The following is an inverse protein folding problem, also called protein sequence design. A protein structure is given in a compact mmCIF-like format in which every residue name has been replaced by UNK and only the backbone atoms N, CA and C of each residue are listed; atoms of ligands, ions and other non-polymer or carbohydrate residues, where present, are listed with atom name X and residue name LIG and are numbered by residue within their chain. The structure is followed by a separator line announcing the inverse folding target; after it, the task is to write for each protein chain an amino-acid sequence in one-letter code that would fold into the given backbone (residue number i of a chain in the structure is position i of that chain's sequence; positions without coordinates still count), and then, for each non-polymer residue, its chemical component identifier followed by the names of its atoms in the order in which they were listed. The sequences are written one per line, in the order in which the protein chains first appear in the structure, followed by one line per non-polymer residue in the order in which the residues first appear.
data_IF_015247898673
#
_entry.id   IF_015247898673
#
_cell.length_a   1.000
_cell.length_b   1.000
_cell.length_c   1.000
_cell.angle_alpha   90.00
_cell.angle_beta   90.00
_cell.angle_gamma   90.00
#
_symmetry.space_group_name_H-M   'P 1'
#
loop_
_entity.id
_entity.type
_entity.pdbx_description
1 polymer ?
#
# COMPACT_ATOMS: atom_id res chain seq x y z
N UNK A 1 5.57 2.35 18.28
CA UNK A 1 5.78 3.61 17.15
C UNK A 1 7.20 2.89 16.67
N UNK A 2 8.02 3.01 17.58
CA UNK A 2 9.64 2.55 17.06
C UNK A 2 9.56 1.40 16.35
N UNK A 3 8.85 0.52 16.97
CA UNK A 3 8.89 -1.14 16.11
C UNK A 3 8.30 -1.15 14.77
N UNK A 4 7.31 -0.09 15.32
CA UNK A 4 6.79 -0.25 13.30
C UNK A 4 7.16 -0.11 12.44
N UNK A 5 8.11 1.21 11.93
CA UNK A 5 9.03 1.71 11.38
C UNK A 5 9.96 0.22 10.84
N UNK A 6 10.27 -0.27 11.83
CA UNK A 6 11.28 -1.49 11.63
C UNK A 6 10.75 -2.77 10.99
N UNK A 7 9.20 -2.87 11.43
CA UNK A 7 9.03 -3.42 11.01
C UNK A 7 8.09 -3.55 9.25
N UNK A 8 7.92 -2.58 8.89
CA UNK A 8 7.38 -1.70 7.77
C UNK A 8 8.45 -1.89 7.22
N UNK A 9 9.72 -1.41 6.99
CA UNK A 9 11.02 -1.42 6.81
C UNK A 9 11.54 -3.22 5.99
N UNK A 10 11.10 -3.89 7.26
CA UNK A 10 11.22 -5.22 7.07
C UNK A 10 10.41 -6.08 5.83
N UNK A 11 9.50 -5.95 5.65
CA UNK A 11 8.03 -6.00 5.28
C UNK A 11 8.67 -5.46 3.56
N UNK A 12 8.76 -3.81 3.13
CA UNK A 12 9.20 -3.22 2.22
C UNK A 12 10.69 -3.67 1.53
N UNK A 13 11.49 -4.81 2.11
CA UNK A 13 12.54 -4.78 1.19
C UNK A 13 12.16 -6.21 0.76
N UNK A 14 11.37 -7.61 1.99
CA UNK A 14 10.64 -8.72 1.28
C UNK A 14 10.18 -8.39 0.00
N UNK A 15 9.12 -7.46 -0.16
CA UNK A 15 8.18 -7.03 -1.00
C UNK A 15 8.78 -6.52 -2.30
N UNK A 16 10.12 -5.71 -2.40
CA UNK A 16 10.95 -5.02 -3.44
C UNK A 16 11.50 -6.39 -3.91
N UNK A 17 12.40 -7.47 -2.40
CA UNK A 17 12.94 -8.63 -3.39
C UNK A 17 11.79 -9.94 -3.94
N UNK A 18 11.02 -9.67 -3.56
CA UNK A 18 9.56 -11.01 -4.32
C UNK A 18 8.91 -10.24 -5.55
N UNK A 19 9.57 -8.64 -5.53
CA UNK A 19 8.62 -8.16 -6.72
C UNK A 19 6.87 -8.17 -6.23
N UNK A 20 6.45 -7.72 -5.16
CA UNK A 20 5.21 -7.62 -4.65
C UNK A 20 4.94 -6.42 -5.05
N UNK A 21 3.18 -6.41 -5.07
CA UNK A 21 2.97 -5.31 -5.57
C UNK A 21 2.48 -3.99 -4.43
N UNK A 22 1.98 -2.89 -4.63
CA UNK A 22 1.76 -2.11 -3.59
C UNK A 22 0.62 -2.49 -2.92
N UNK A 23 -0.33 -3.03 -3.71
CA UNK A 23 -1.77 -3.87 -2.70
C UNK A 23 -1.36 -4.65 -1.59
N UNK A 24 -0.73 -5.51 -2.53
CA UNK A 24 0.22 -7.11 -1.68
C UNK A 24 0.82 -6.04 0.20
N UNK A 25 1.60 -4.75 0.10
CA UNK A 25 2.57 -4.39 0.75
C UNK A 25 1.36 -3.20 1.87
N UNK A 26 0.50 -2.55 0.92
CA UNK A 26 -0.23 -1.58 1.95
C UNK A 26 -1.35 -2.77 2.88
N UNK A 27 -1.94 -3.79 2.35
CA UNK A 27 -2.76 -4.68 2.75
C UNK A 27 -1.94 -5.53 4.17
N UNK A 28 -0.89 -5.68 3.59
CA UNK A 28 -0.06 -6.50 4.81
C UNK A 28 0.09 -5.74 6.07
N UNK A 29 0.75 -4.45 5.40
CA UNK A 29 0.75 -3.62 7.03
C UNK A 29 -0.63 -3.28 7.36
N UNK A 30 -1.33 -2.76 6.86
CA UNK A 30 -3.08 -3.18 7.29
C UNK A 30 -3.35 -3.99 8.19
N UNK A 31 -2.93 -5.31 7.69
CA UNK A 31 -3.35 -6.92 8.52
C UNK A 31 -2.48 -6.90 9.80
N UNK A 32 -1.27 -6.14 9.59
CA UNK A 32 -0.45 -6.04 10.82
C UNK A 32 -0.41 -4.97 12.25
N UNK A 33 -0.90 -3.88 11.63
CA UNK A 33 -0.89 -2.95 12.18
C UNK A 33 -2.80 -2.91 12.58
N UNK A 34 -3.36 -3.99 12.39
CA UNK A 34 -4.41 -3.99 13.13
C UNK A 34 -4.45 -5.16 14.15
N UNK A 35 -3.59 -6.12 13.61
CA UNK A 35 -3.70 -8.04 14.32
C UNK A 35 -2.93 -6.75 16.11
N UNK A 36 -1.63 -6.31 15.20
CA UNK A 36 -0.86 -5.85 16.78
C UNK A 36 -1.27 -4.70 17.58
N UNK A 37 -2.36 -3.87 17.33
CA UNK A 37 -2.76 -3.05 17.86
C UNK A 37 -3.88 -3.70 19.22
N UNK A 38 -4.39 -4.86 18.79
CA UNK A 38 -5.15 -5.84 19.70
C UNK A 38 -4.70 -7.00 20.74
N UNK A 39 -3.03 -7.34 20.16
CA UNK A 39 -2.45 -8.18 20.72
C UNK A 39 -1.26 -7.51 21.34
N UNK A 40 -0.92 -8.45 22.72
CA UNK A 40 0.43 -8.41 23.53
C UNK A 40 1.47 -8.92 23.03
N UNK A 41 2.02 -8.89 21.41
CA UNK A 41 2.93 -9.70 21.00
C UNK A 41 4.37 -9.59 21.66
N UNK A 42 4.86 -10.50 22.02
CA UNK A 42 6.76 -10.51 22.57
C UNK A 42 7.75 -9.96 21.40
N UNK A 43 8.86 -9.48 21.99
CA UNK A 43 9.21 -9.18 20.57
C UNK A 43 10.25 -9.89 19.89
N UNK A 44 10.29 -11.21 20.22
CA UNK A 44 11.14 -12.32 19.66
C UNK A 44 10.13 -12.97 18.59
N UNK A 45 8.99 -13.06 18.54
CA UNK A 45 7.74 -12.96 17.68
C UNK A 45 6.97 -12.09 16.47
N UNK A 46 7.40 -10.76 16.78
CA UNK A 46 6.51 -9.86 15.57
C UNK A 46 7.57 -10.06 14.41
N UNK A 47 8.32 -10.74 14.03
CA UNK A 47 8.77 -11.02 12.54
C UNK A 47 7.68 -12.13 12.13
N UNK A 48 7.74 -13.23 12.43
CA UNK A 48 6.93 -14.19 12.24
C UNK A 48 5.41 -13.54 11.88
N UNK A 49 5.11 -12.91 12.81
CA UNK A 49 3.55 -12.02 12.91
C UNK A 49 3.77 -11.27 11.40
N UNK A 50 4.78 -10.66 11.19
CA UNK A 50 4.94 -9.69 10.25
C UNK A 50 4.92 -10.63 8.79
N UNK A 51 6.02 -11.89 9.00
CA UNK A 51 5.91 -12.88 7.82
C UNK A 51 4.42 -13.29 7.50
N UNK A 52 3.66 -13.96 8.43
CA UNK A 52 2.15 -14.36 8.42
C UNK A 52 1.40 -13.13 7.63
N UNK A 53 1.18 -12.45 8.07
CA UNK A 53 0.18 -10.80 7.23
C UNK A 53 0.85 -10.64 5.81
N UNK A 54 2.31 -11.09 5.65
CA UNK A 54 2.53 -10.90 4.14
C UNK A 54 1.71 -12.28 3.43
N UNK A 55 2.56 -13.20 4.22
CA UNK A 55 1.84 -14.15 3.39
C UNK A 55 0.24 -14.58 2.69
N UNK A 56 -0.09 -13.93 3.75
CA UNK A 56 -1.87 -13.90 3.70
C UNK A 56 -1.84 -12.32 2.53
N UNK A 57 -1.65 -11.83 2.74
CA UNK A 57 -1.77 -10.52 2.05
C UNK A 57 -1.24 -10.98 0.30
N UNK A 58 -0.40 -11.56 0.50
CA UNK A 58 0.40 -12.21 -1.01
C UNK A 58 -0.63 -13.24 -1.67
N UNK A 59 -0.99 -14.66 -0.59
CA UNK A 59 -2.09 -15.29 -1.06
C UNK A 59 -3.51 -14.47 -1.87
N UNK A 60 -3.53 -13.87 -0.94
CA UNK A 60 -4.38 -12.47 -1.41
C UNK A 60 -4.56 -12.05 -2.66
N UNK A 61 -3.34 -11.00 -2.94
CA UNK A 61 -3.15 -9.95 -3.87
C UNK A 61 -2.60 -10.58 -5.40
N UNK A 62 -2.04 -11.33 -5.02
CA UNK A 62 -0.44 -12.04 -5.58
C UNK A 62 -0.82 -13.25 -6.98
N UNK A 63 -0.27 -13.01 -7.86
CA UNK A 63 -0.24 -14.12 -8.24
C UNK A 63 0.25 -15.62 -8.39
N UNK A 64 -0.21 -17.11 -7.87
CA UNK A 64 0.58 -17.87 -7.55
C UNK A 64 2.16 -17.89 -7.67
N UNK A 65 2.51 -17.31 -8.73
CA UNK A 65 4.24 -17.28 -9.11
C UNK A 65 4.85 -16.53 -8.04
N UNK A 66 4.18 -15.49 -7.46
CA UNK A 66 5.02 -14.43 -6.99
C UNK A 66 4.63 -14.22 -5.25
N UNK A 67 3.66 -15.25 -4.68
CA UNK A 67 3.44 -15.73 -3.51
C UNK A 67 4.75 -16.61 -2.75
N UNK A 68 5.55 -15.66 -1.71
CA UNK A 68 6.89 -16.46 -0.77
C UNK A 68 6.44 -17.55 -0.23
N UNK A 69 6.67 -18.54 -0.68
CA UNK A 69 7.39 -19.42 0.32
C UNK A 69 7.59 -19.17 1.89
N UNK A 70 6.76 -20.35 2.85
CA UNK A 70 6.80 -20.06 4.09
C UNK A 70 9.32 -20.18 4.48
N UNK A 71 9.32 -21.17 4.12
CA UNK A 71 10.68 -21.01 3.91
C UNK A 71 11.36 -20.37 3.52
N UNK A 72 11.20 -19.32 2.54
CA UNK A 72 11.88 -18.64 2.72
C UNK A 72 11.47 -16.87 3.02
N UNK A 73 10.48 -17.03 3.32
CA UNK A 73 10.27 -15.86 4.45
C UNK A 73 10.66 -16.23 6.43
N UNK A 74 10.99 -17.58 6.09
CA UNK A 74 11.51 -18.22 7.58
C UNK A 74 13.41 -17.90 7.50
N UNK A 75 13.84 -18.49 6.40
CA UNK A 75 15.32 -17.70 6.06
C UNK A 75 15.12 -16.44 6.26
N UNK A 76 14.87 -15.05 5.52
CA UNK A 76 14.74 -14.02 5.81
C UNK A 76 14.86 -13.20 7.51
N UNK A 77 14.07 -14.22 8.49
CA UNK A 77 14.22 -14.02 9.69
C UNK A 77 15.42 -15.48 10.63
N UNK A 78 16.37 -15.77 10.24
CA UNK A 78 17.27 -16.93 10.61
C UNK A 78 16.92 -18.08 11.04
N UNK A 79 15.43 -18.60 10.39
CA UNK A 79 15.17 -19.97 10.38
C UNK A 79 14.56 -20.16 11.60
N UNK A 80 14.29 -19.26 12.52
CA UNK A 80 14.33 -19.67 13.72
C UNK A 80 12.95 -20.58 14.24
N UNK A 81 11.99 -20.46 13.39
CA UNK A 81 10.66 -21.35 13.63
C UNK A 81 10.92 -22.06 12.16
N UNK A 82 9.31 -23.31 13.26
CA UNK A 82 8.79 -24.70 12.71
C UNK A 82 8.09 -24.19 11.29
N UNK A 83 8.26 -25.17 10.29
CA UNK A 83 6.61 -24.73 9.50
C UNK A 83 5.44 -24.64 9.98
N UNK A 84 5.16 -25.27 11.15
CA UNK A 84 4.12 -25.68 12.08
C UNK A 84 3.54 -24.34 12.68
N UNK A 85 4.92 -23.64 13.12
CA UNK A 85 4.35 -22.53 13.76
C UNK A 85 3.93 -21.28 12.99
N UNK A 86 4.03 -21.51 11.53
CA UNK A 86 3.24 -20.18 10.30
C UNK A 86 2.20 -20.90 9.88
N UNK A 87 1.97 -21.87 9.91
CA UNK A 87 0.63 -22.29 9.81
C UNK A 87 -0.54 -21.97 10.98
N UNK A 88 -0.24 -22.34 12.22
CA UNK A 88 -0.73 -22.07 13.86
C UNK A 88 -1.22 -20.91 13.32
N UNK A 89 0.11 -19.88 13.29
CA UNK A 89 0.08 -18.38 13.62
C UNK A 89 -0.83 -18.04 12.34
N UNK A 90 -0.93 -18.19 11.19
CA UNK A 90 -1.97 -18.14 9.80
C UNK A 90 -3.59 -18.09 10.48
N UNK A 91 -3.51 -19.42 10.90
CA UNK A 91 -5.13 -19.54 11.16
C UNK A 91 -5.41 -18.79 12.67
N UNK A 92 -4.69 -18.65 13.45
CA UNK A 92 -5.15 -17.63 14.46
C UNK A 92 -5.20 -15.98 13.66
N UNK A 93 -4.27 -15.47 12.83
CA UNK A 93 -4.57 -14.28 12.05
C UNK A 93 -6.01 -14.51 11.44
N UNK A 94 -6.30 -15.55 10.92
CA UNK A 94 -7.23 -15.51 9.64
C UNK A 94 -8.85 -15.86 10.70
N UNK A 95 -8.53 -16.21 12.10
CA UNK A 95 -9.72 -16.34 12.86
C UNK A 95 -10.07 -15.27 13.39
N UNK A 96 -8.99 -13.82 13.93
CA UNK A 96 -9.62 -13.15 14.27
C UNK A 96 -9.35 -11.77 13.35
N UNK A 97 -9.80 -12.08 12.38
CA UNK A 97 -9.98 -11.54 11.18
C UNK A 97 -11.76 -11.89 10.36
N UNK A 98 -12.06 -12.88 11.57
CA UNK A 98 -13.33 -13.51 10.56
C UNK A 98 -13.10 -14.10 9.52
N UNK A 99 -11.85 -14.80 8.70
CA UNK A 99 -11.90 -15.10 7.40
C UNK A 99 -11.89 -13.86 6.39
N UNK A 100 -12.25 -12.52 6.75
CA UNK A 100 -12.16 -11.40 6.11
C UNK A 100 -11.29 -10.68 6.10
N UNK A 101 -10.12 -10.91 5.29
CA UNK A 101 -9.29 -9.84 4.69
C UNK A 101 -9.25 -9.22 3.91
N UNK A 102 -10.23 -8.82 2.95
CA UNK A 102 -10.20 -7.83 1.93
C UNK A 102 -10.93 -6.50 2.50
N UNK A 103 -9.41 -6.33 2.92
CA UNK A 103 -9.33 -4.60 3.19
C UNK A 103 -9.16 -3.54 2.13
N UNK A 104 -9.73 -2.89 0.81
CA UNK A 104 -9.30 -1.71 0.12
C UNK A 104 -8.65 -0.93 0.92
N UNK A 105 -7.28 -0.68 0.51
CA UNK A 105 -6.43 0.23 0.71
C UNK A 105 -6.64 1.30 -0.61
N UNK A 106 -5.30 2.73 0.26
CA UNK A 106 -5.21 3.26 -0.97
C UNK A 106 -4.99 2.75 -2.09
N UNK A 107 -3.66 2.06 -2.21
CA UNK A 107 -2.99 1.48 -3.10
C UNK A 107 -4.57 0.79 -4.34
N UNK A 108 -5.40 0.30 -3.44
CA UNK A 108 -6.16 -0.03 -4.45
C UNK A 108 -7.03 0.84 -4.97
N UNK A 109 -7.34 1.60 -4.29
CA UNK A 109 -7.64 2.98 -5.26
C UNK A 109 -7.87 3.60 -6.55
N UNK A 110 -6.04 3.64 -6.19
CA UNK A 110 -5.13 4.40 -7.03
C UNK A 110 -5.21 3.42 -8.13
N UNK A 111 -5.33 2.20 -8.40
CA UNK A 111 -5.18 1.36 -9.70
C UNK A 111 -6.47 1.80 -10.06
N UNK A 112 -7.92 2.32 -9.28
CA UNK A 112 -9.01 2.59 -9.59
C UNK A 112 -9.10 4.10 -10.34
N UNK A 113 -8.40 4.63 -9.96
CA UNK A 113 -8.62 6.17 -10.12
C UNK A 113 -7.57 5.75 -11.71
N UNK A 114 -6.53 5.62 -11.84
CA UNK A 114 -5.65 5.67 -13.10
C UNK A 114 -6.22 5.42 -14.06
N UNK A 115 -8.01 4.97 -14.27
CA UNK A 115 -8.93 4.99 -15.98
C UNK A 115 -9.02 6.51 -15.88
N UNK A 116 -8.81 7.52 -15.00
CA UNK A 116 -9.13 9.15 -15.73
C UNK A 116 -8.21 9.61 -14.69
N UNK A 117 -6.75 8.86 -14.92
CA UNK A 117 -5.68 9.59 -14.15
C UNK A 117 -5.13 11.10 -15.63
N UNK A 118 -5.44 10.96 -16.77
CA UNK A 118 -4.78 11.64 -17.60
C UNK A 118 -6.51 12.14 -18.72
N UNK A 119 -6.86 13.31 -18.36
CA UNK A 119 -7.40 14.01 -18.91
C UNK A 119 -7.39 14.45 -20.74
N UNK A 120 -8.12 14.51 -21.42
CA UNK A 120 -8.59 14.82 -22.94
C UNK A 120 -7.72 16.03 -23.02
N UNK A 121 -7.61 17.13 -22.03
CA UNK A 121 -7.02 18.24 -22.16
C UNK A 121 -5.53 18.57 -21.52
N UNK A 122 -5.20 17.74 -21.45
CA UNK A 122 -3.70 17.20 -20.57
C UNK A 122 -2.53 16.89 -21.82
N UNK A 123 -3.12 16.02 -22.53
CA UNK A 123 -3.36 15.60 -24.18
C UNK A 123 -3.11 16.63 -25.42
N UNK A 124 -3.21 17.58 -24.94
CA UNK A 124 -3.04 18.71 -26.10
C UNK A 124 -1.76 20.00 -25.65
N UNK A 125 -1.56 20.12 -24.28
CA UNK A 125 -0.94 20.73 -24.04
C UNK A 125 0.75 20.50 -24.08
N UNK A 126 0.85 18.62 -23.98
CA UNK A 126 2.40 18.03 -23.41
C UNK A 126 3.04 17.84 -25.18
N UNK A 127 3.73 18.43 -25.21
CA UNK A 127 4.62 17.11 -25.82
C UNK A 127 5.91 16.04 -25.85
N UNK A 128 5.89 15.91 -24.59
CA UNK A 128 6.12 14.24 -24.19
C UNK A 128 5.13 13.22 -24.87
N UNK A 129 5.84 12.01 -25.05
CA UNK A 129 5.01 11.10 -25.32
C UNK A 129 3.93 10.41 -24.22
N UNK A 130 2.72 9.93 -24.67
CA UNK A 130 2.01 9.17 -23.74
C UNK A 130 2.49 8.43 -22.75
N UNK A 131 3.46 7.30 -23.34
CA UNK A 131 4.31 6.52 -22.17
C UNK A 131 5.01 6.90 -21.65
N UNK A 132 6.06 7.82 -21.85
CA UNK A 132 6.96 8.67 -20.86
C UNK A 132 5.65 9.53 -19.19
N UNK A 133 5.12 9.90 -20.06
CA UNK A 133 4.02 10.76 -18.90
C UNK A 133 3.09 9.72 -18.17
N UNK A 134 2.97 8.19 -18.74
CA UNK A 134 2.21 7.34 -17.56
C UNK A 134 3.11 6.52 -17.21
N UNK A 135 4.83 6.35 -17.42
CA UNK A 135 5.91 5.90 -16.70
C UNK A 135 6.03 6.97 -15.51
N UNK A 136 6.15 8.05 -15.67
CA UNK A 136 6.21 9.08 -14.59
C UNK A 136 5.44 9.16 -13.94
N UNK A 137 3.69 9.22 -13.90
CA UNK A 137 2.62 9.38 -13.25
C UNK A 137 3.11 8.30 -12.38
N UNK A 138 3.31 6.45 -12.90
CA UNK A 138 3.11 5.60 -12.17
C UNK A 138 4.26 5.56 -11.02
N UNK A 139 5.72 6.02 -11.70
CA UNK A 139 7.25 6.43 -10.64
C UNK A 139 6.35 7.24 -9.54
N UNK A 140 5.51 8.23 -9.90
CA UNK A 140 5.24 9.26 -8.56
C UNK A 140 4.22 8.40 -8.00
N UNK A 141 3.66 7.78 -8.50
CA UNK A 141 2.46 7.44 -8.02
C UNK A 141 2.83 6.16 -6.54
N UNK A 142 4.03 5.38 -7.18
CA UNK A 142 4.56 4.18 -6.25
C UNK A 142 5.33 4.98 -4.98
N UNK A 143 6.15 5.80 -5.29
CA UNK A 143 6.63 7.00 -4.34
C UNK A 143 5.46 7.58 -2.87
N UNK A 144 4.65 8.04 -3.84
CA UNK A 144 3.63 8.67 -2.19
C UNK A 144 2.98 7.64 -1.94
N UNK A 145 2.43 5.90 -2.28
CA UNK A 145 2.17 5.01 -1.93
C UNK A 145 3.24 4.94 -0.92
N UNK A 146 4.26 4.65 -0.87
CA UNK A 146 5.65 4.27 -0.18
C UNK A 146 5.62 5.54 1.40
N UNK A 147 5.20 6.72 1.20
CA UNK A 147 4.98 7.72 1.61
C UNK A 147 3.98 7.36 3.06
N UNK A 148 3.13 7.24 1.89
CA UNK A 148 1.52 6.20 3.21
C UNK A 148 1.59 5.60 3.73
N UNK A 149 2.86 4.52 3.78
CA UNK A 149 2.90 3.44 4.13
C UNK A 149 3.97 3.78 5.48
N UNK A 150 5.09 4.30 5.14
CA UNK A 150 6.20 4.90 6.47
C UNK A 150 5.42 5.73 7.28
N UNK A 151 4.32 6.49 7.07
CA UNK A 151 3.68 7.39 8.11
C UNK A 151 2.12 7.28 8.87
N UNK A 152 1.97 6.72 9.34
CA UNK A 152 1.05 5.95 9.97
C UNK A 152 0.32 6.50 10.09
N UNK A 153 0.22 7.68 10.35
CA UNK A 153 -1.10 9.13 10.36
C UNK A 153 -1.92 9.36 9.29
N UNK A 154 -1.43 9.33 8.00
CA UNK A 154 -2.20 9.34 7.02
C UNK A 154 -3.22 7.73 6.75
N UNK A 155 -2.92 6.71 7.11
CA UNK A 155 -3.93 5.90 7.00
C UNK A 155 -4.80 5.90 8.90
N UNK A 156 -4.42 6.54 9.77
CA UNK A 156 -5.46 6.65 10.17
C UNK A 156 -6.29 8.11 10.52
N UNK A 157 -5.67 8.85 9.79
CA UNK A 157 -6.65 10.22 9.59
C UNK A 157 -7.24 10.14 8.46
N UNK A 158 -7.30 9.76 7.67
CA UNK A 158 -7.86 9.79 6.33
C UNK A 158 -8.59 8.45 5.60
N UNK A 159 -9.61 8.45 5.18
CA UNK A 159 -10.00 6.99 4.88
C UNK A 159 -9.50 6.53 3.09
N UNK A 160 -9.09 5.10 3.10
CA UNK A 160 -8.10 5.08 1.51
C UNK A 160 -8.75 5.23 0.37
N UNK A 161 -10.19 5.53 0.49
CA UNK A 161 -10.49 6.45 -1.00
C UNK A 161 -9.47 7.40 -1.14
N UNK A 162 -9.77 8.33 -0.06
CA UNK A 162 -9.38 9.86 0.21
C UNK A 162 -7.72 10.04 0.06
N UNK A 163 -7.02 8.86 0.88
CA UNK A 163 -5.85 9.02 0.72
C UNK A 163 -4.87 8.61 -0.77
N UNK A 164 -5.68 7.70 -1.89
CA UNK A 164 -6.03 7.69 -3.34
C UNK A 164 -5.72 8.58 -3.74
N UNK A 165 -7.02 9.57 -3.60
CA UNK A 165 -7.21 10.69 -4.62
C UNK A 165 -6.25 11.77 -4.46
N UNK A 166 -5.83 12.11 -2.73
CA UNK A 166 -4.57 12.71 -2.62
C UNK A 166 -3.40 11.99 -3.65
N UNK A 167 -3.11 11.29 -3.18
CA UNK A 167 -1.77 10.29 -4.33
C UNK A 167 -2.12 10.91 -5.66
N UNK A 168 -2.70 10.54 -6.22
CA UNK A 168 -3.40 11.11 -7.64
C UNK A 168 -3.11 12.39 -7.78
N UNK A 169 -3.89 13.48 -7.04
CA UNK A 169 -3.65 14.26 -7.44
C UNK A 169 -2.32 15.07 -6.93
N UNK A 170 -1.17 14.86 -6.38
CA UNK A 170 -0.10 15.05 -5.94
C UNK A 170 0.97 14.34 -6.95
N UNK A 171 0.81 13.04 -7.68
CA UNK A 171 1.29 12.59 -8.55
C UNK A 171 0.88 13.55 -9.98
N UNK A 172 -0.15 13.65 -10.16
CA UNK A 172 -0.12 14.93 -11.24
C UNK A 172 0.36 16.36 -11.28
N UNK A 173 0.09 16.73 -9.77
CA UNK A 173 1.23 18.11 -9.93
C UNK A 173 2.79 18.05 -10.26
N UNK A 174 3.26 16.50 -9.62
CA UNK A 174 4.76 16.19 -10.05
C UNK A 174 4.98 16.69 -11.19
N UNK A 175 3.89 15.58 -12.20
CA UNK A 175 4.58 15.49 -13.74
C UNK A 175 4.02 16.75 -14.76
N UNK A 176 3.36 18.18 -13.72
CA UNK A 176 3.34 19.18 -14.28
C UNK A 176 1.98 19.31 -14.80
N UNK A 177 0.97 17.98 -14.48
CA UNK A 177 -0.22 18.35 -14.68
C UNK A 177 -1.63 19.47 -13.67
N UNK A 178 -2.32 20.00 -14.27
CA UNK A 178 -3.50 19.75 -13.34
C UNK A 178 -3.68 19.06 -12.11
N UNK A 179 -3.67 19.61 -10.99
CA UNK A 179 -3.58 18.31 -9.60
C UNK A 179 -5.35 17.52 -9.91
N UNK A 180 -6.62 18.34 -10.31
CA UNK A 180 -7.08 17.53 -10.17
C UNK A 180 -8.62 18.45 -11.40
N UNK A 181 -9.53 17.05 -11.82
CA UNK A 181 -9.88 17.25 -13.60
C UNK A 181 -11.42 16.91 -13.28
N UNK A 182 -12.17 17.31 -13.91
CA UNK A 182 -13.69 17.00 -14.04
C UNK A 182 -13.60 15.41 -14.10
N UNK A 183 -13.16 14.59 -14.96
CA UNK A 183 -13.38 13.73 -14.84
C UNK A 183 -13.06 12.23 -13.79
N UNK A 184 -11.87 13.37 -12.98
CA UNK A 184 -11.16 12.81 -11.48
C UNK A 184 -12.97 12.59 -10.39
N UNK A 185 -13.20 13.93 -10.74
CA UNK A 185 -14.14 14.57 -9.51
C UNK A 185 -15.54 13.78 -10.15
N UNK A 186 -15.49 13.04 -11.12
CA UNK A 186 -17.30 12.45 -11.68
C UNK A 186 -16.50 10.91 -11.37
N UNK A 187 -15.43 10.39 -11.56
CA UNK A 187 -15.09 8.69 -11.01
C UNK A 187 -15.26 8.74 -9.83
N UNK A 188 -14.55 9.90 -8.64
CA UNK A 188 -14.44 9.12 -7.22
C UNK A 188 -15.69 10.22 -6.53
N UNK A 189 -16.26 11.29 -7.15
CA UNK A 189 -17.01 12.15 -6.03
C UNK A 189 -16.62 12.99 -5.17
N UNK A 190 -14.95 12.97 -4.87
CA UNK A 190 -14.57 13.98 -4.43
C UNK A 190 -14.58 15.28 -5.16
N UNK A 191 -14.56 16.45 -4.69
CA UNK A 191 -14.32 17.42 -5.14
C UNK A 191 -12.62 18.34 -5.01
N UNK A 192 -12.34 19.34 -5.26
CA UNK A 192 -10.73 19.62 -5.25
C UNK A 192 -10.60 20.36 -3.62
N UNK A 193 -11.61 20.55 -3.01
CA UNK A 193 -11.40 21.29 -1.44
C UNK A 193 -11.21 19.60 -0.63
N UNK A 194 -12.27 18.57 -1.20
CA UNK A 194 -12.27 17.46 -0.15
C UNK A 194 -11.11 17.06 -0.26
N UNK A 195 -10.04 17.02 -0.89
CA UNK A 195 -8.51 15.82 -0.94
C UNK A 195 -7.29 17.17 -0.54
N UNK A 196 -7.97 18.84 -0.61
CA UNK A 196 -6.76 19.61 -0.13
C UNK A 196 -5.72 19.39 0.90
N UNK A 197 -6.75 19.17 2.33
CA UNK A 197 -5.90 18.82 2.82
C UNK A 197 -4.69 17.72 3.19
N UNK A 198 -5.29 16.35 3.23
CA UNK A 198 -3.96 15.27 2.70
C UNK A 198 -3.08 15.49 1.65
N UNK A 199 -3.38 16.46 0.18
CA UNK A 199 -2.81 16.84 -0.83
C UNK A 199 -1.47 17.61 -0.42
N UNK A 200 -1.80 18.60 0.81
CA UNK A 200 -0.90 19.80 1.06
C UNK A 200 -0.16 19.13 2.05
N UNK A 201 -0.24 18.37 2.96
CA UNK A 201 0.15 17.41 3.56
C UNK A 201 1.17 16.46 3.16
N UNK A 202 1.03 15.79 2.06
CA UNK A 202 2.15 14.53 1.11
C UNK A 202 2.90 15.52 0.55
N UNK A 203 2.44 16.60 -0.07
CA UNK A 203 3.64 17.63 -0.92
C UNK A 203 4.77 18.51 0.22
N UNK A 204 3.98 18.22 1.35
CA UNK A 204 4.88 19.19 2.14
C UNK A 204 6.10 18.54 3.18
N UNK A 205 6.00 17.10 2.90
CA UNK A 205 6.96 16.28 3.49
C UNK A 205 7.66 15.58 2.52
#
# INVERSE_FOLDING_TARGET
HAYRHHLVEYIKRICIEKKLSHCCLHLTVYLLDIFMDNHSIIPERVLIVANVCLLLAAKFEETTMTIPKIAELNSAINNRYAMKDYKDLELVILQFFHWYIMFPTAAHYTHYYMQAIISSDDLKDKKEGLRTLFYNLHDAIASYLDQVIDNIHYMQCYTPSKLAAAIIAASRLEVGLSSWTKQLENLTDYNKEDIQEPLILMIKC
#
